data_IF_091361942530
#
_entry.id   IF_091361942530
#
_cell.length_a   1.000
_cell.length_b   1.000
_cell.length_c   1.000
_cell.angle_alpha   90.00
_cell.angle_beta   90.00
_cell.angle_gamma   90.00
#
_symmetry.space_group_name_H-M   'P 1'
#
loop_
_entity.id
_entity.type
_entity.pdbx_description
1 polymer ?
#
# COMPACT_ATOMS: atom_id res chain seq x y z
N UNK A 1 -13.98 -8.77 11.84
CA UNK A 1 -12.65 -8.61 11.02
C UNK A 1 -12.36 -9.16 10.08
N UNK A 2 -12.11 -8.28 8.88
CA UNK A 2 -11.49 -9.23 7.44
C UNK A 2 -10.64 -8.72 7.09
N UNK A 3 -10.03 -9.79 6.70
CA UNK A 3 -8.18 -10.04 6.40
C UNK A 3 -8.42 -9.50 4.58
N UNK A 4 -7.06 -8.57 4.44
CA UNK A 4 -7.06 -7.85 2.82
C UNK A 4 -5.53 -8.24 2.47
N UNK A 5 -5.30 -8.05 1.55
CA UNK A 5 -3.67 -7.70 0.71
C UNK A 5 -3.59 -6.27 0.26
N UNK A 6 -2.75 -5.69 1.05
CA UNK A 6 -2.67 -4.23 0.18
C UNK A 6 -1.21 -4.10 -0.40
N UNK A 7 -1.73 -3.30 -1.48
CA UNK A 7 0.04 -2.82 -2.33
C UNK A 7 -0.30 -2.11 -2.02
N UNK A 8 1.41 -1.58 -1.94
CA UNK A 8 1.70 -0.29 -1.66
C UNK A 8 3.04 0.12 -2.75
N UNK A 9 2.98 1.04 -3.51
CA UNK A 9 3.79 0.91 -5.00
C UNK A 9 3.83 2.45 -5.46
N UNK A 10 5.74 2.30 -5.28
CA UNK A 10 6.09 3.63 -5.47
C UNK A 10 6.92 3.56 -7.29
N UNK A 11 6.60 4.93 -7.19
CA UNK A 11 6.98 5.26 -8.62
C UNK A 11 7.25 6.65 -9.56
N UNK A 12 7.26 6.37 -10.55
CA UNK A 12 7.06 7.83 -11.65
C UNK A 12 6.08 7.91 -12.43
N UNK A 13 5.89 8.91 -12.73
CA UNK A 13 4.79 9.32 -13.81
C UNK A 13 4.81 10.39 -14.31
N UNK A 14 4.45 10.66 -15.80
CA UNK A 14 3.94 12.21 -16.46
C UNK A 14 2.79 11.87 -16.50
N UNK A 15 1.74 10.89 -16.60
CA UNK A 15 0.41 11.27 -16.41
C UNK A 15 -0.40 11.55 -15.24
N UNK A 16 -1.81 12.12 -15.72
CA UNK A 16 -2.41 13.05 -14.61
C UNK A 16 -2.80 11.74 -13.61
N UNK A 17 -3.06 12.02 -12.29
CA UNK A 17 -3.46 10.89 -11.09
C UNK A 17 -4.83 10.67 -11.39
N UNK A 18 -5.85 11.63 -12.02
CA UNK A 18 -6.76 10.84 -12.71
C UNK A 18 -6.64 9.47 -13.80
N UNK A 19 -6.09 9.87 -14.62
CA UNK A 19 -5.75 8.94 -15.88
C UNK A 19 -5.28 7.57 -15.13
N UNK A 20 -4.21 7.68 -14.44
CA UNK A 20 -3.79 6.35 -13.65
C UNK A 20 -5.07 6.25 -12.79
N UNK A 21 -5.71 6.51 -12.03
CA UNK A 21 -6.77 5.98 -11.46
C UNK A 21 -7.45 5.45 -11.66
N UNK A 22 -7.93 5.89 -13.25
CA UNK A 22 -9.06 5.73 -13.90
C UNK A 22 -8.78 4.22 -14.66
N UNK A 23 -7.47 4.10 -15.46
CA UNK A 23 -7.13 2.62 -15.97
C UNK A 23 -6.64 1.45 -15.08
N UNK A 24 -6.39 2.27 -13.65
CA UNK A 24 -6.20 0.92 -12.78
C UNK A 24 -7.44 0.27 -12.34
N UNK A 25 -8.79 1.58 -11.89
CA UNK A 25 -10.04 0.54 -12.15
C UNK A 25 -10.35 -0.34 -12.94
N UNK A 26 -9.96 0.14 -13.96
CA UNK A 26 -10.48 -0.97 -15.51
C UNK A 26 -9.94 -2.21 -15.19
N UNK A 27 -8.15 -2.14 -15.13
CA UNK A 27 -7.44 -2.87 -15.37
C UNK A 27 -7.79 -3.91 -13.88
N UNK A 28 -7.48 -3.62 -12.85
CA UNK A 28 -8.09 -4.57 -11.52
C UNK A 28 -10.17 -5.03 -11.18
N UNK A 29 -10.21 -5.95 -11.20
CA UNK A 29 -11.92 -6.06 -11.34
C UNK A 29 -12.02 -6.42 -9.65
N UNK A 30 -10.97 -7.04 -8.87
CA UNK A 30 -11.39 -7.63 -7.50
C UNK A 30 -10.93 -6.49 -6.66
N UNK A 31 -11.38 -5.63 -6.17
CA UNK A 31 -10.64 -4.85 -5.40
C UNK A 31 -11.60 -4.44 -4.43
N UNK A 32 -11.03 -4.55 -2.82
CA UNK A 32 -12.14 -4.07 -1.20
C UNK A 32 -11.88 -2.31 -1.64
N UNK A 33 -10.96 -1.97 -1.85
CA UNK A 33 -10.98 -0.55 -1.37
C UNK A 33 -10.65 0.01 -3.27
N UNK A 34 -11.20 1.38 -2.80
CA UNK A 34 -10.85 2.07 -4.11
C UNK A 34 -9.28 2.49 -4.38
N UNK A 35 -8.80 2.41 -5.28
CA UNK A 35 -7.03 3.11 -5.84
C UNK A 35 -7.08 4.36 -5.55
N UNK A 36 -6.11 4.02 -4.83
CA UNK A 36 -5.36 5.82 -4.51
C UNK A 36 -4.32 5.87 -4.91
N UNK A 37 -4.07 6.97 -5.46
CA UNK A 37 -3.25 7.85 -6.28
C UNK A 37 -2.50 8.95 -5.38
N UNK A 38 -1.30 9.15 -5.17
CA UNK A 38 -0.68 10.55 -5.03
C UNK A 38 0.26 10.60 -5.72
N UNK A 39 0.14 11.63 -5.98
CA UNK A 39 1.10 12.44 -6.95
C UNK A 39 1.87 13.63 -6.44
N UNK A 40 3.24 13.88 -6.33
CA UNK A 40 3.91 14.98 -6.19
C UNK A 40 5.27 15.16 -7.06
N UNK A 41 5.32 16.30 -8.02
CA UNK A 41 6.00 16.55 -9.02
C UNK A 41 5.55 15.11 -10.34
N UNK A 42 6.68 14.67 -10.78
CA UNK A 42 6.99 13.21 -11.43
C UNK A 42 6.62 11.97 -10.34
N UNK A 43 6.88 12.25 -9.01
CA UNK A 43 7.15 10.86 -7.98
C UNK A 43 5.23 10.43 -7.93
N UNK A 44 5.20 9.46 -7.43
CA UNK A 44 3.82 8.60 -7.23
C UNK A 44 4.45 7.74 -6.65
N UNK A 45 2.94 7.36 -5.51
CA UNK A 45 2.44 6.46 -4.67
C UNK A 45 1.15 6.07 -4.95
N UNK A 46 0.95 4.30 -5.34
CA UNK A 46 -0.44 3.93 -5.46
C UNK A 46 -0.52 3.10 -4.05
N UNK A 47 -1.75 2.88 -4.20
CA UNK A 47 -2.37 2.51 -2.82
C UNK A 47 -3.78 1.62 -3.68
N UNK A 48 -3.88 0.12 -3.15
CA UNK A 48 -4.82 -0.48 -3.39
C UNK A 48 -5.31 -1.66 -2.51
N UNK A 49 -5.93 -2.01 -2.58
CA UNK A 49 -6.49 -3.10 -1.91
C UNK A 49 -7.25 -4.65 -2.46
N UNK A 50 -6.95 -5.91 -2.04
CA UNK A 50 -7.85 -7.12 -2.76
C UNK A 50 -8.04 -8.00 -1.71
N UNK A 51 -9.43 -8.51 -1.90
CA UNK A 51 -9.42 -9.66 -1.05
C UNK A 51 -8.21 -10.62 -0.68
N UNK A 52 -8.20 -11.64 0.76
CA UNK A 52 -6.69 -12.29 1.19
C UNK A 52 -7.05 -13.75 0.28
N UNK A 53 -8.04 -13.93 -0.06
CA UNK A 53 -8.59 -14.95 -1.24
C UNK A 53 -7.76 -15.19 -2.19
N UNK A 54 -7.24 -13.58 -3.14
CA UNK A 54 -6.82 -13.68 -4.24
C UNK A 54 -5.25 -13.99 -4.66
N UNK A 55 -4.88 -14.47 -5.41
CA UNK A 55 -3.28 -14.83 -5.68
C UNK A 55 -2.64 -13.54 -5.62
N UNK A 56 -1.43 -13.20 -4.56
CA UNK A 56 -0.53 -11.75 -4.63
C UNK A 56 0.43 -11.74 -5.86
N UNK A 57 0.03 -10.88 -7.01
CA UNK A 57 0.75 -10.62 -8.04
C UNK A 57 2.82 -10.59 -7.48
N UNK A 58 3.14 -10.71 -8.41
CA UNK A 58 4.68 -10.77 -8.08
C UNK A 58 5.05 -9.50 -8.78
N UNK A 59 6.42 -9.07 -8.49
CA UNK A 59 6.82 -7.76 -8.41
C UNK A 59 6.62 -7.41 -10.29
N UNK A 60 7.10 -8.61 -10.99
CA UNK A 60 7.37 -8.32 -12.51
C UNK A 60 6.02 -8.15 -13.14
N UNK A 61 5.15 -9.00 -12.00
CA UNK A 61 3.66 -8.88 -12.76
C UNK A 61 3.10 -7.28 -12.92
N UNK A 62 3.24 -6.60 -11.22
CA UNK A 62 2.71 -5.37 -11.07
C UNK A 62 3.66 -4.26 -12.16
N UNK A 63 4.71 -4.54 -12.38
CA UNK A 63 5.93 -3.89 -12.95
C UNK A 63 5.19 -3.57 -14.74
N UNK A 64 5.08 -4.63 -14.89
CA UNK A 64 4.76 -4.94 -16.58
C UNK A 64 3.02 -4.46 -16.26
N UNK A 65 2.13 -4.30 -15.56
CA UNK A 65 0.95 -4.04 -15.60
C UNK A 65 0.81 -2.73 -15.47
N UNK A 66 1.77 -2.20 -14.93
CA UNK A 66 2.27 -0.33 -14.12
C UNK A 66 2.88 -0.08 -15.55
N UNK A 67 3.80 -0.35 -16.22
CA UNK A 67 4.68 -0.27 -17.07
C UNK A 67 3.57 0.64 -18.45
N UNK A 68 2.82 -0.71 -18.79
CA UNK A 68 1.91 -0.51 -19.58
C UNK A 68 0.98 0.91 -19.70
N UNK A 69 0.70 1.45 -18.60
CA UNK A 69 -0.02 2.54 -18.38
C UNK A 69 0.77 3.98 -17.92
N UNK A 70 2.05 3.62 -18.19
CA UNK A 70 3.04 5.15 -18.19
C UNK A 70 3.63 5.12 -17.05
N UNK A 71 3.72 4.31 -16.08
CA UNK A 71 3.82 4.02 -14.66
C UNK A 71 5.52 3.29 -14.39
N UNK A 72 6.85 3.98 -14.46
CA UNK A 72 7.86 3.70 -13.84
C UNK A 72 7.84 3.14 -12.61
N UNK A 73 8.15 1.84 -12.50
CA UNK A 73 7.99 1.10 -11.19
C UNK A 73 9.52 1.17 -10.27
N UNK A 74 9.61 1.73 -8.95
CA UNK A 74 10.44 1.55 -8.48
C UNK A 74 10.73 0.42 -6.80
N UNK A 75 9.28 1.12 -6.08
CA UNK A 75 9.10 -0.06 -5.30
C UNK A 75 8.09 -0.40 -4.81
N UNK A 76 7.72 -1.79 -4.60
CA UNK A 76 6.21 -2.88 -4.32
C UNK A 76 6.35 -3.10 -2.67
N UNK A 77 5.23 -3.09 -2.49
CA UNK A 77 5.65 -3.58 -0.62
C UNK A 77 3.80 -4.16 -0.88
N UNK A 78 4.02 -5.28 -0.69
CA UNK A 78 2.51 -6.31 -0.56
C UNK A 78 2.29 -6.95 0.74
N UNK A 79 1.88 -6.43 1.53
CA UNK A 79 1.14 -6.72 2.75
C UNK A 79 -0.06 -7.21 3.37
N UNK A 80 -0.08 -8.23 4.43
CA UNK A 80 -1.69 -9.11 4.82
C UNK A 80 -1.97 -7.62 5.75
N UNK A 81 -2.95 -7.00 5.83
CA UNK A 81 -3.46 -6.14 6.81
C UNK A 81 -5.23 -7.08 7.21
N UNK A 82 -5.31 -6.39 8.53
CA UNK A 82 -6.76 -6.76 9.16
C UNK A 82 -7.01 -5.10 8.77
N UNK A 83 -8.82 -4.79 8.72
CA UNK A 83 -9.69 -3.90 8.98
C UNK A 83 -10.42 -4.44 10.22
N UNK A 84 -10.77 -3.54 10.96
CA UNK A 84 -12.00 -3.13 12.39
C UNK A 84 -12.80 -2.23 12.36
N UNK A 85 -14.14 -2.46 12.41
CA UNK A 85 -14.84 -1.64 12.46
C UNK A 85 -14.58 -0.63 13.81
N UNK A 86 -14.71 0.56 13.01
CA UNK A 86 -14.59 1.27 14.77
C UNK A 86 -15.67 1.48 15.76
N UNK A 87 -15.93 0.34 16.72
CA UNK A 87 -17.13 0.53 17.94
C UNK A 87 -16.83 2.24 18.51
N UNK A 88 -17.16 2.99 18.49
CA UNK A 88 -17.28 4.25 18.83
C UNK A 88 -17.08 4.32 20.53
N UNK A 89 -16.00 5.21 21.09
CA UNK A 89 -16.25 6.39 22.29
C UNK A 89 -14.46 7.12 21.50
N UNK A 90 -15.24 8.75 22.31
CA UNK A 90 -13.68 9.42 22.58
C UNK A 90 -13.41 10.67 21.51
N UNK A 91 -13.43 11.65 21.32
CA UNK A 91 -12.92 13.01 20.91
C UNK A 91 -11.17 12.64 21.64
N UNK A 92 -10.45 12.88 20.86
CA UNK A 92 -9.02 12.65 21.44
C UNK A 92 -8.59 13.32 20.35
N UNK A 93 -7.53 14.30 19.95
CA UNK A 93 -6.65 14.61 19.14
C UNK A 93 -5.28 14.28 20.23
N UNK A 94 -4.98 13.67 19.65
CA UNK A 94 -3.48 12.83 20.49
C UNK A 94 -2.31 12.43 19.18
N UNK A 95 -1.74 13.53 18.20
CA UNK A 95 -0.19 12.45 18.40
C UNK A 95 -0.04 11.91 19.71
N UNK A 96 0.56 10.86 19.46
CA UNK A 96 0.93 10.05 20.34
C UNK A 96 1.38 8.76 20.32
N UNK A 97 2.54 8.29 20.34
CA UNK A 97 3.19 7.45 20.98
C UNK A 97 2.91 5.94 20.29
N UNK A 98 3.75 5.34 19.45
CA UNK A 98 4.41 3.63 19.23
C UNK A 98 4.46 3.02 20.60
N UNK A 99 3.36 2.32 21.31
CA UNK A 99 4.00 1.73 22.50
C UNK A 99 4.98 0.40 22.61
N UNK A 100 6.06 0.73 22.78
CA UNK A 100 7.06 -0.33 21.94
C UNK A 100 7.22 -1.26 23.25
N UNK A 101 6.66 -2.33 22.90
CA UNK A 101 6.81 -3.84 23.32
C UNK A 101 7.79 -4.62 22.99
N UNK A 102 9.04 -4.85 22.99
CA UNK A 102 10.09 -5.16 22.31
C UNK A 102 10.40 -7.24 22.66
N UNK A 103 10.44 -7.46 21.19
CA UNK A 103 11.95 -8.20 21.06
C UNK A 103 11.62 -9.21 19.23
N UNK A 104 13.31 -8.59 19.24
CA UNK A 104 12.88 -8.94 17.74
C UNK A 104 12.73 -9.32 16.82
N UNK A 105 10.72 -8.48 16.45
CA UNK A 105 9.87 -8.50 14.97
C UNK A 105 9.59 -6.97 14.68
N UNK A 106 10.86 -6.09 14.73
CA UNK A 106 10.92 -4.80 14.51
C UNK A 106 11.24 -4.13 13.03
N UNK A 107 11.73 -4.66 12.47
CA UNK A 107 11.87 -4.74 11.10
C UNK A 107 10.91 -4.45 10.30
N UNK A 108 10.24 -5.62 9.92
CA UNK A 108 8.92 -5.56 9.37
C UNK A 108 8.08 -4.76 9.87
N UNK A 109 7.70 -4.62 11.03
CA UNK A 109 6.51 -3.83 11.63
C UNK A 109 6.81 -2.43 11.36
N UNK A 110 8.50 -1.82 11.69
CA UNK A 110 8.62 -0.52 11.67
C UNK A 110 8.45 -0.27 9.61
N UNK A 111 8.43 -0.93 8.96
CA UNK A 111 8.55 -0.76 7.69
C UNK A 111 7.02 -1.00 7.34
N UNK A 112 6.43 -1.47 8.06
CA UNK A 112 4.97 -1.74 7.64
C UNK A 112 4.27 0.15 8.23
N UNK A 113 4.85 0.37 9.33
CA UNK A 113 4.40 1.48 9.81
C UNK A 113 4.51 2.89 8.98
N UNK A 114 6.17 2.96 8.97
CA UNK A 114 7.00 3.69 7.96
C UNK A 114 6.13 3.56 6.36
N UNK A 115 5.30 2.66 5.75
CA UNK A 115 5.18 2.88 4.58
C UNK A 115 3.71 2.82 4.65
N UNK A 116 2.63 2.45 5.57
CA UNK A 116 1.23 3.13 6.43
C UNK A 116 1.38 4.48 6.36
N UNK A 117 2.55 5.19 6.78
CA UNK A 117 2.53 6.14 7.74
C UNK A 117 3.39 7.58 6.64
N UNK A 118 3.96 6.70 5.21
CA UNK A 118 4.15 7.88 4.29
C UNK A 118 3.01 7.82 3.36
N UNK A 119 1.63 7.50 3.52
CA UNK A 119 0.85 7.74 3.01
C UNK A 119 -0.27 8.22 4.31
N UNK A 120 0.61 9.00 5.61
CA UNK A 120 0.40 9.31 6.76
C UNK A 120 -0.69 10.92 5.66
N UNK A 121 -2.17 10.41 6.57
CA UNK A 121 -3.09 11.22 6.21
C UNK A 121 -4.33 10.56 6.08
N UNK A 122 -4.23 9.28 6.19
CA UNK A 122 -5.86 8.56 6.01
C UNK A 122 -6.18 7.31 6.68
N UNK A 123 -6.84 7.71 7.91
CA UNK A 123 -7.88 7.25 8.25
C UNK A 123 -8.94 6.91 7.49
N UNK A 124 -9.78 5.49 6.97
CA UNK A 124 -10.38 5.84 6.16
C UNK A 124 -11.48 5.38 6.79
N UNK A 125 -12.56 7.00 6.93
CA UNK A 125 -13.42 6.60 7.90
C UNK A 125 -13.81 6.02 9.37
N UNK A 126 -14.51 5.31 9.33
CA UNK A 126 -14.66 4.27 10.66
C UNK A 126 -13.93 3.16 10.29
N UNK A 127 -12.84 2.89 9.52
CA UNK A 127 -11.91 1.60 9.61
C UNK A 127 -10.90 1.78 9.96
N UNK A 128 -9.99 1.07 11.03
CA UNK A 128 -8.65 1.27 11.40
C UNK A 128 -8.03 -0.07 10.76
N UNK A 129 -7.18 -0.10 10.14
CA UNK A 129 -6.29 -0.90 9.24
C UNK A 129 -4.90 -1.34 10.18
N UNK A 130 -4.91 -2.43 10.84
CA UNK A 130 -3.61 -2.80 11.23
C UNK A 130 -2.60 -3.64 10.44
N UNK A 131 -1.56 -3.57 9.79
CA UNK A 131 -0.68 -4.84 8.73
C UNK A 131 -0.41 -6.23 9.91
N UNK A 132 -0.47 -7.05 9.68
CA UNK A 132 0.03 -8.26 10.50
C UNK A 132 1.49 -8.17 9.67
N UNK A 133 1.32 -8.50 8.24
CA UNK A 133 2.64 -9.06 7.89
C UNK A 133 3.26 -8.33 6.13
N UNK A 134 4.18 -8.46 5.93
CA UNK A 134 5.10 -8.17 4.71
C UNK A 134 5.22 -9.24 4.08
N UNK A 135 3.98 -9.55 3.08
CA UNK A 135 3.90 -10.92 2.13
C UNK A 135 5.05 -11.06 0.94
N UNK A 136 5.71 -9.60 0.58
CA UNK A 136 6.20 -9.38 -0.95
C UNK A 136 6.79 -8.11 -0.51
N UNK A 137 8.33 -7.68 -0.51
CA UNK A 137 8.56 -6.29 -0.93
C UNK A 137 9.80 -6.66 -1.71
N UNK A 138 9.91 -5.58 -2.55
CA UNK A 138 10.80 -5.58 -3.73
C UNK A 138 11.13 -3.87 -3.94
N UNK A 139 12.33 -3.84 -4.43
CA UNK A 139 12.84 -2.28 -5.24
C UNK A 139 13.84 -2.64 -6.63
N UNK A 140 13.22 -2.09 -7.43
CA UNK A 140 14.03 -2.07 -8.54
C UNK A 140 15.50 -1.60 -8.33
N UNK A 141 16.63 -2.35 -8.23
CA UNK A 141 18.10 -1.56 -8.49
C UNK A 141 18.84 -1.86 -9.74
N UNK A 142 19.01 -0.76 -10.50
CA UNK A 142 19.79 -0.93 -11.81
C UNK A 142 18.71 -1.81 -12.75
N UNK A 143 17.77 -1.26 -12.51
CA UNK A 143 16.72 -2.43 -13.64
C UNK A 143 16.38 -3.36 -13.26
N UNK A 144 17.11 -4.06 -12.46
CA UNK A 144 16.15 -5.54 -11.91
C UNK A 144 15.90 -5.49 -10.68
N UNK A 145 14.52 -6.13 -10.54
CA UNK A 145 14.01 -6.31 -9.08
C UNK A 145 14.42 -7.23 -8.58
N UNK A 146 14.84 -6.90 -6.95
CA UNK A 146 15.81 -7.26 -6.01
C UNK A 146 14.05 -7.46 -4.77
N UNK A 147 14.18 -8.45 -4.59
CA UNK A 147 13.49 -9.11 -2.85
C UNK A 147 14.02 -8.65 -1.74
N UNK A 148 13.34 -7.93 -0.90
CA UNK A 148 13.69 -7.35 0.21
C UNK A 148 13.64 -7.97 1.39
#
# INVERSE_FOLDING_TARGET
MKKHIRYIIDGYSTLREADIKNVLKSLLSNLDDDVRVSKKGYKISLSFRTPDNVRIMQCEEIDELLSRIGVMVTRIIVSSVITYEYEGAGVGATVGGIVGGGSTKRLDVGLLIAVLSGLAGYSVGKLIEKGEAILLSCEKRNGRWVRI
#
